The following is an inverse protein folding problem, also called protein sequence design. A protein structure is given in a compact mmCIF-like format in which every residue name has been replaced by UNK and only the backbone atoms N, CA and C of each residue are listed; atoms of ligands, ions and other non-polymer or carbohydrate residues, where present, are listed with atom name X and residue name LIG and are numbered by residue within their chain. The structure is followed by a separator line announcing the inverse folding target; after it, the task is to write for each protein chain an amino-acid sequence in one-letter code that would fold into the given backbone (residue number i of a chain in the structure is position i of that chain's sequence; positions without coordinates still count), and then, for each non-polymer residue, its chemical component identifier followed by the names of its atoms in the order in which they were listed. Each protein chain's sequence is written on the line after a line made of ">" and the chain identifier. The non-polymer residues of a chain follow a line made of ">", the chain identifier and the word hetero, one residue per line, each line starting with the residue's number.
data_IF_011525357884
#
_entry.id   IF_011525357884
#
_cell.length_a   1.000
_cell.length_b   1.000
_cell.length_c   1.000
_cell.angle_alpha   90.00
_cell.angle_beta   90.00
_cell.angle_gamma   90.00
#
_symmetry.space_group_name_H-M   'P 1'
#
loop_
_entity.id
_entity.type
_entity.pdbx_description
1 polymer ?
#
# COMPACT_ATOMS: atom_id res chain seq x y z
N UNK A 1 -25.61 -16.93 -5.44
CA UNK A 1 -23.95 -16.62 -5.85
C UNK A 1 -23.92 -16.67 -7.42
N UNK A 2 -24.41 -17.50 -7.88
CA UNK A 2 -24.23 -17.48 -9.60
C UNK A 2 -24.99 -16.00 -10.26
N UNK A 3 -25.65 -14.91 -9.81
CA UNK A 3 -26.19 -13.98 -10.09
C UNK A 3 -25.32 -12.99 -9.48
N UNK A 4 -24.83 -12.98 -8.66
CA UNK A 4 -23.55 -12.09 -7.73
C UNK A 4 -22.42 -12.20 -8.87
N UNK A 5 -21.82 -13.31 -9.25
CA UNK A 5 -20.57 -13.65 -10.25
C UNK A 5 -20.79 -12.89 -11.27
N UNK A 6 -21.97 -12.72 -12.52
CA UNK A 6 -22.46 -12.50 -13.12
C UNK A 6 -22.47 -10.66 -13.33
N UNK A 7 -22.64 -10.48 -11.92
CA UNK A 7 -22.71 -8.44 -12.20
C UNK A 7 -21.30 -8.31 -11.89
N UNK A 8 -20.64 -9.03 -10.99
CA UNK A 8 -19.25 -8.51 -10.75
C UNK A 8 -18.38 -9.28 -12.13
N UNK A 9 -18.48 -9.95 -13.05
CA UNK A 9 -17.88 -10.28 -14.21
C UNK A 9 -18.37 -8.79 -15.44
N UNK A 10 -19.47 -8.58 -15.11
CA UNK A 10 -20.10 -7.63 -16.08
C UNK A 10 -19.25 -6.47 -15.90
N UNK A 11 -19.33 -5.64 -14.66
CA UNK A 11 -18.32 -4.39 -14.20
C UNK A 11 -17.06 -4.49 -14.77
N UNK A 12 -16.33 -5.83 -14.31
CA UNK A 12 -14.84 -5.97 -15.22
C UNK A 12 -15.30 -5.73 -16.21
N UNK A 13 -15.57 -6.74 -17.17
CA UNK A 13 -15.76 -6.42 -18.93
C UNK A 13 -16.16 -5.23 -19.49
N UNK A 14 -16.99 -4.10 -18.39
CA UNK A 14 -17.31 -3.05 -18.67
C UNK A 14 -16.32 -1.97 -18.30
N UNK A 15 -14.91 -2.00 -17.99
CA UNK A 15 -14.15 -1.31 -17.53
C UNK A 15 -12.73 -1.60 -18.16
N UNK A 16 -13.16 -2.94 -18.88
CA UNK A 16 -11.54 -3.39 -19.66
C UNK A 16 -11.96 -2.86 -21.30
N UNK A 17 -10.56 -3.09 -21.76
CA UNK A 17 -10.52 -3.01 -23.20
C UNK A 17 -10.47 -4.65 -23.58
N UNK A 18 -10.98 -4.88 -24.56
CA UNK A 18 -11.55 -6.48 -25.67
C UNK A 18 -10.85 -6.07 -27.09
N UNK A 19 -10.89 -7.23 -27.54
CA UNK A 19 -10.57 -7.17 -28.88
C UNK A 19 -11.41 -7.09 -29.99
N UNK A 20 -12.35 -7.00 -30.10
CA UNK A 20 -13.58 -7.15 -30.26
C UNK A 20 -13.85 -5.75 -29.95
N UNK A 21 -13.92 -4.96 -28.58
CA UNK A 21 -14.09 -3.53 -28.90
C UNK A 21 -12.57 -2.82 -28.23
N UNK A 22 -11.60 -2.44 -28.99
CA UNK A 22 -10.63 -2.34 -28.98
C UNK A 22 -10.14 -1.02 -28.64
N UNK A 23 -11.20 0.15 -28.08
CA UNK A 23 -10.65 1.41 -27.88
C UNK A 23 -10.36 1.73 -26.27
N UNK A 24 -9.52 2.09 -26.27
CA UNK A 24 -8.64 2.14 -24.90
C UNK A 24 -9.30 3.48 -23.98
N UNK A 25 -9.69 4.60 -24.77
CA UNK A 25 -10.18 5.19 -24.15
C UNK A 25 -11.41 5.19 -23.18
N UNK A 26 -10.79 5.79 -22.02
CA UNK A 26 -11.59 5.35 -20.56
C UNK A 26 -11.72 4.28 -20.43
N UNK A 27 -11.04 3.55 -20.52
CA UNK A 27 -11.05 2.11 -20.43
C UNK A 27 -9.55 1.27 -19.61
N UNK A 28 -9.72 0.42 -18.93
CA UNK A 28 -8.29 -0.43 -18.23
C UNK A 28 -7.87 -1.22 -19.17
N UNK A 29 -6.18 -1.66 -19.41
CA UNK A 29 -5.92 -2.35 -20.26
C UNK A 29 -6.76 -3.88 -20.10
N UNK A 30 -6.45 -4.04 -18.34
CA UNK A 30 -7.27 -5.11 -17.77
C UNK A 30 -6.94 -5.07 -16.16
N UNK A 31 -7.99 -6.24 -15.24
CA UNK A 31 -7.76 -6.07 -13.82
C UNK A 31 -8.16 -7.38 -13.48
N UNK A 32 -7.61 -7.58 -12.37
CA UNK A 32 -8.10 -9.00 -11.31
C UNK A 32 -9.15 -8.10 -10.62
N UNK A 33 -9.97 -8.97 -9.95
CA UNK A 33 -10.67 -8.36 -8.51
C UNK A 33 -11.01 -9.63 -7.51
N UNK A 34 -10.77 -10.03 -6.60
CA UNK A 34 -10.83 -11.37 -5.63
C UNK A 34 -11.29 -10.36 -4.58
N UNK A 35 -12.94 -11.60 -4.19
CA UNK A 35 -13.32 -11.37 -2.92
C UNK A 35 -13.44 -12.40 -2.41
N UNK A 36 -13.04 -12.31 -0.80
CA UNK A 36 -12.59 -13.31 0.16
C UNK A 36 -13.84 -13.28 1.17
N UNK A 37 -14.03 -14.64 1.97
CA UNK A 37 -14.65 -14.84 3.50
C UNK A 37 -13.13 -15.50 4.04
N UNK A 38 -13.64 -15.65 5.66
CA UNK A 38 -12.44 -16.89 6.28
C UNK A 38 -12.12 -17.59 5.54
N UNK A 39 -13.29 -18.95 4.63
CA UNK A 39 -12.95 -19.81 4.07
C UNK A 39 -11.69 -19.79 3.13
N UNK A 40 -12.16 -18.34 2.13
CA UNK A 40 -10.98 -18.34 0.93
C UNK A 40 -11.88 -17.66 0.18
N UNK A 41 -11.44 -17.34 -1.08
CA UNK A 41 -12.15 -16.80 -2.27
C UNK A 41 -13.78 -17.22 -2.50
N UNK A 42 -14.72 -16.32 -2.16
CA UNK A 42 -15.65 -16.67 -2.78
C UNK A 42 -16.20 -15.83 -3.95
N UNK A 43 -15.27 -15.00 -4.81
CA UNK A 43 -15.20 -14.77 -5.84
C UNK A 43 -13.84 -14.61 -6.91
N UNK A 44 -13.72 -14.71 -7.56
CA UNK A 44 -12.33 -14.49 -8.32
C UNK A 44 -12.24 -14.26 -9.89
N UNK A 45 -12.12 -12.79 -10.51
CA UNK A 45 -12.63 -12.97 -11.74
C UNK A 45 -11.13 -12.30 -12.43
N UNK A 46 -11.34 -11.64 -13.71
CA UNK A 46 -10.04 -10.84 -13.89
C UNK A 46 -11.02 -10.71 -15.71
N UNK A 47 -10.80 -9.58 -16.19
CA UNK A 47 -11.00 -9.31 -17.57
C UNK A 47 -10.02 -8.03 -18.20
N UNK A 48 -10.14 -8.03 -19.71
CA UNK A 48 -9.12 -7.40 -20.56
C UNK A 48 -7.52 -8.29 -20.49
N UNK A 49 -6.87 -7.30 -20.85
CA UNK A 49 -5.19 -7.53 -21.27
C UNK A 49 -3.97 -7.76 -20.79
N UNK A 50 -3.24 -8.04 -20.61
CA UNK A 50 -1.59 -7.53 -20.67
C UNK A 50 -0.78 -7.21 -21.53
N UNK A 51 -1.52 -6.63 -23.02
CA UNK A 51 -0.25 -6.26 -23.95
C UNK A 51 -1.21 -4.87 -24.79
N UNK A 52 -0.48 -4.04 -25.34
CA UNK A 52 -1.24 -3.11 -26.30
C UNK A 52 0.06 -3.40 -27.68
N UNK A 53 -0.64 -3.49 -28.96
CA UNK A 53 -2.15 -3.05 -29.09
C UNK A 53 -3.06 -4.29 -28.99
N UNK A 54 -4.38 -4.78 -28.91
CA UNK A 54 -4.96 -5.35 -28.46
C UNK A 54 -5.00 -6.29 -29.54
N UNK A 55 -5.21 -7.76 -29.46
CA UNK A 55 -5.50 -8.44 -30.75
C UNK A 55 -5.72 -9.42 -30.21
N UNK A 56 -6.36 -10.36 -30.94
CA UNK A 56 -7.40 -12.03 -30.23
C UNK A 56 -5.98 -12.93 -29.91
N UNK A 57 -4.93 -12.28 -29.76
CA UNK A 57 -3.64 -13.44 -29.44
C UNK A 57 -3.22 -12.59 -28.17
N UNK A 58 -3.73 -11.31 -28.01
CA UNK A 58 -2.85 -10.77 -27.18
C UNK A 58 -3.05 -11.65 -25.45
N UNK A 59 -2.28 -11.90 -24.86
CA UNK A 59 -2.48 -12.64 -23.22
C UNK A 59 -3.19 -12.12 -22.49
N UNK A 60 -4.17 -12.66 -21.88
CA UNK A 60 -5.20 -12.56 -21.21
C UNK A 60 -4.99 -12.06 -19.78
N UNK A 61 -5.49 -10.88 -19.46
CA UNK A 61 -5.49 -10.15 -17.90
C UNK A 61 -5.75 -11.41 -17.03
N UNK A 62 -5.25 -12.11 -16.14
CA UNK A 62 -5.48 -13.04 -15.35
C UNK A 62 -5.62 -12.80 -13.27
N UNK A 63 -6.17 -13.14 -12.26
CA UNK A 63 -6.05 -13.46 -11.12
C UNK A 63 -4.53 -13.86 -10.73
N UNK A 64 -4.01 -14.30 -11.79
CA UNK A 64 -2.57 -15.17 -11.41
C UNK A 64 -1.92 -13.93 -12.30
N UNK A 65 -2.03 -12.45 -12.76
CA UNK A 65 -1.00 -11.93 -13.70
C UNK A 65 0.24 -11.07 -12.26
N UNK A 66 1.15 -11.05 -12.81
CA UNK A 66 2.07 -10.71 -11.69
C UNK A 66 2.26 -9.66 -11.82
N UNK A 67 2.34 -8.79 -11.04
CA UNK A 67 2.19 -7.12 -10.99
C UNK A 67 3.38 -6.61 -9.47
N UNK A 68 3.93 -5.13 -10.13
CA UNK A 68 3.98 -4.58 -8.48
C UNK A 68 2.94 -3.69 -7.82
N UNK A 69 2.57 -4.37 -6.57
CA UNK A 69 1.32 -3.53 -6.41
C UNK A 69 1.74 -2.45 -4.96
N UNK A 70 3.04 -2.12 -5.05
CA UNK A 70 3.85 -1.07 -4.37
C UNK A 70 3.30 -1.03 -3.16
N UNK A 71 2.30 -0.02 -2.64
CA UNK A 71 1.76 -0.05 -1.07
C UNK A 71 0.76 -0.59 -0.64
N UNK A 72 0.52 -1.32 -1.20
CA UNK A 72 -0.42 -2.96 -0.57
C UNK A 72 0.75 -3.67 0.48
N UNK A 73 2.15 -3.54 -0.03
CA UNK A 73 3.45 -4.45 0.63
C UNK A 73 2.99 -3.88 2.25
N UNK A 74 2.26 -2.48 2.33
CA UNK A 74 2.25 -1.99 3.65
C UNK A 74 1.55 -2.84 5.13
N UNK A 75 0.69 -3.22 4.29
CA UNK A 75 -0.09 -4.44 5.22
C UNK A 75 0.80 -5.97 5.54
N UNK A 76 1.41 -5.85 4.35
CA UNK A 76 2.48 -7.40 4.71
C UNK A 76 3.66 -7.11 5.59
N UNK A 77 3.82 -5.77 5.37
CA UNK A 77 5.30 -5.45 6.30
C UNK A 77 4.66 -5.55 7.68
N UNK A 78 3.15 -4.78 7.93
CA UNK A 78 2.52 -4.24 9.23
C UNK A 78 2.24 -5.76 9.83
N UNK A 79 1.76 -6.80 9.55
CA UNK A 79 1.33 -8.26 9.76
C UNK A 79 2.85 -8.96 10.53
N UNK A 80 3.82 -8.47 9.79
CA UNK A 80 5.90 -9.16 10.19
C UNK A 80 6.06 -8.45 11.27
N UNK A 81 5.48 -7.15 11.28
CA UNK A 81 6.22 -6.20 12.83
C UNK A 81 4.65 -6.64 14.14
N UNK A 82 3.93 -6.98 13.49
CA UNK A 82 2.43 -7.13 14.28
C UNK A 82 3.23 -8.68 15.41
N UNK A 83 3.39 -9.64 14.39
CA UNK A 83 4.21 -11.06 14.66
C UNK A 83 5.63 -10.70 15.88
N UNK A 84 6.11 -9.85 15.33
CA UNK A 84 7.25 -9.75 16.44
C UNK A 84 7.11 -8.85 17.76
N UNK A 85 6.13 -7.73 17.75
CA UNK A 85 5.38 -7.20 18.90
C UNK A 85 4.86 -8.31 19.92
N UNK A 86 3.39 -9.55 18.89
CA UNK A 86 3.15 -10.51 20.07
C UNK A 86 4.46 -11.90 20.49
N UNK A 87 5.28 -11.72 19.65
CA UNK A 87 6.57 -12.61 20.60
C UNK A 87 7.20 -12.08 21.73
N UNK A 88 6.98 -10.50 21.54
CA UNK A 88 7.44 -9.80 22.76
C UNK A 88 9.00 -9.38 22.53
N UNK A 89 9.42 -9.48 21.30
CA UNK A 89 10.48 -9.51 20.49
C UNK A 89 10.77 -7.89 20.03
N UNK A 90 9.46 -7.12 19.82
CA UNK A 90 9.36 -5.72 19.85
C UNK A 90 8.12 -4.98 20.67
N UNK A 91 8.45 -4.01 21.10
CA UNK A 91 7.22 -3.37 21.91
C UNK A 91 6.99 -2.16 20.40
N UNK A 92 5.25 -2.29 20.62
CA UNK A 92 5.03 -1.28 19.83
C UNK A 92 5.06 0.46 20.28
N UNK A 93 5.64 0.64 21.61
CA UNK A 93 5.91 1.80 22.13
C UNK A 93 7.17 2.58 22.29
N UNK A 94 8.10 0.94 22.46
CA UNK A 94 9.18 1.53 22.65
C UNK A 94 10.51 2.39 22.08
N UNK A 95 11.56 2.89 22.29
CA UNK A 95 12.53 3.78 21.61
C UNK A 95 12.86 3.08 21.05
N UNK A 96 12.95 3.60 19.37
CA UNK A 96 13.97 2.53 18.67
C UNK A 96 14.64 3.15 17.92
N UNK A 97 14.88 4.47 18.64
CA UNK A 97 16.33 5.57 17.94
C UNK A 97 18.03 4.69 18.09
N UNK A 98 18.23 3.62 19.14
CA UNK A 98 19.46 3.35 19.36
C UNK A 98 18.88 1.76 18.07
N UNK A 99 18.41 1.68 17.52
CA UNK A 99 17.89 0.59 16.40
C UNK A 99 18.00 1.06 15.18
N UNK A 100 17.37 2.33 15.16
CA UNK A 100 17.59 3.03 13.49
C UNK A 100 18.11 4.30 13.98
N UNK A 101 19.81 4.82 14.27
CA UNK A 101 20.62 5.98 14.48
C UNK A 101 20.32 6.44 13.04
N UNK A 102 19.78 6.21 12.12
CA UNK A 102 19.96 6.69 11.12
C UNK A 102 18.41 8.22 10.72
N UNK A 103 17.04 7.40 11.49
CA UNK A 103 16.43 8.80 11.32
C UNK A 103 16.97 9.37 12.54
N UNK A 104 18.08 9.75 12.90
CA UNK A 104 18.04 11.17 14.57
C UNK A 104 19.13 11.65 13.28
N UNK A 105 19.61 11.18 12.34
CA UNK A 105 20.46 12.18 12.13
C UNK A 105 20.15 13.38 11.12
N UNK A 106 18.82 13.33 10.35
CA UNK A 106 18.51 14.69 10.40
C UNK A 106 18.12 15.61 10.47
N UNK A 107 17.49 15.28 12.07
CA UNK A 107 16.65 16.47 12.51
C UNK A 107 15.17 16.30 12.26
N UNK A 108 14.44 17.72 12.83
CA UNK A 108 13.16 18.15 12.00
C UNK A 108 13.39 19.37 11.17
N UNK A 109 12.81 19.19 10.20
CA UNK A 109 12.92 20.49 9.22
C UNK A 109 11.96 21.18 9.96
N UNK A 110 12.56 22.83 9.80
CA UNK A 110 11.89 23.67 10.36
C UNK A 110 11.67 25.01 9.34
N UNK A 111 12.53 24.89 8.16
CA UNK A 111 12.49 25.65 6.97
C UNK A 111 14.12 25.98 6.20
N UNK A 112 14.52 27.03 6.24
CA UNK A 112 15.61 27.21 5.58
C UNK A 112 16.09 28.92 5.92
N UNK A 113 17.02 29.35 6.14
CA UNK A 113 17.41 30.67 6.99
C UNK A 113 17.57 31.55 5.74
N UNK A 114 17.47 31.28 4.62
CA UNK A 114 16.88 32.38 3.93
C UNK A 114 15.39 32.73 3.22
N UNK A 115 14.45 32.13 4.24
CA UNK A 115 13.12 32.12 3.80
C UNK A 115 12.53 33.30 4.63
N UNK A 116 12.95 34.15 5.30
CA UNK A 116 12.91 35.56 5.41
C UNK A 116 13.41 36.76 4.21
N UNK A 117 14.35 36.63 3.39
CA UNK A 117 14.77 36.87 2.91
C UNK A 117 13.72 37.51 1.67
N UNK A 118 12.72 38.79 1.96
CA UNK A 118 11.69 39.40 0.78
C UNK A 118 12.49 39.80 -1.00
N UNK A 119 12.32 39.04 -2.07
CA UNK A 119 12.60 39.67 -2.85
C UNK A 119 12.81 38.75 -4.00
N UNK A 120 12.44 38.73 -5.45
CA UNK A 120 13.30 37.76 -6.40
C UNK A 120 14.36 38.20 -7.21
N UNK A 121 15.17 37.87 -6.49
CA UNK A 121 16.57 38.60 -6.85
C UNK A 121 17.52 36.72 -6.04
N UNK A 122 18.66 36.82 -6.57
CA UNK A 122 19.75 35.73 -6.95
C UNK A 122 20.11 35.35 -5.42
N UNK A 123 19.65 34.17 -4.60
CA UNK A 123 20.45 33.26 -3.22
C UNK A 123 18.98 32.78 -2.85
N UNK A 124 17.85 33.13 -3.75
CA UNK A 124 16.28 31.81 -2.94
C UNK A 124 16.14 31.16 -3.88
N UNK A 125 16.24 30.08 -2.74
CA UNK A 125 16.36 28.00 -2.59
C UNK A 125 18.05 27.61 -2.57
N UNK A 126 18.58 28.63 -2.15
CA UNK A 126 20.17 28.45 -1.71
C UNK A 126 20.27 28.42 -0.12
N UNK A 127 19.79 28.74 0.45
CA UNK A 127 19.85 28.57 2.17
C UNK A 127 19.50 27.38 2.76
N UNK A 128 20.13 27.25 3.92
CA UNK A 128 20.87 26.32 4.51
C UNK A 128 19.16 25.85 5.44
N UNK A 129 19.44 24.41 5.67
CA UNK A 129 18.38 23.72 6.47
C UNK A 129 18.40 24.16 7.61
N UNK A 130 17.40 24.81 8.23
CA UNK A 130 17.06 24.93 9.70
C UNK A 130 16.53 23.57 10.50
N UNK A 131 17.22 22.85 10.86
CA UNK A 131 17.03 21.39 11.41
C UNK A 131 16.91 21.57 13.17
N UNK A 132 16.29 21.37 13.32
CA UNK A 132 15.81 20.87 15.35
C UNK A 132 16.29 19.37 15.45
N UNK A 133 17.02 19.12 17.05
CA UNK A 133 17.03 17.77 17.63
C UNK A 133 15.97 16.97 17.67
N UNK A 134 15.62 15.67 17.82
CA UNK A 134 14.68 14.85 17.50
C UNK A 134 15.07 14.68 19.06
N UNK A 135 14.14 14.90 20.07
CA UNK A 135 14.33 14.73 21.28
C UNK A 135 13.66 13.86 21.63
N UNK A 136 12.55 13.33 21.20
CA UNK A 136 11.05 12.49 21.00
C UNK A 136 11.60 11.30 21.09
N UNK A 137 10.95 10.19 21.94
CA UNK A 137 11.10 8.93 21.08
C UNK A 137 10.18 8.54 20.03
N UNK A 138 11.36 7.92 19.07
CA UNK A 138 10.75 7.49 18.11
C UNK A 138 9.84 5.62 17.96
N UNK A 139 8.64 5.57 17.97
CA UNK A 139 8.43 4.01 18.49
C UNK A 139 7.85 3.51 16.76
N UNK A 140 7.85 2.02 17.05
CA UNK A 140 6.93 1.31 16.24
C UNK A 140 5.83 1.71 15.86
N UNK A 141 5.08 1.88 16.80
CA UNK A 141 3.29 2.74 16.77
C UNK A 141 3.30 3.73 14.79
N UNK A 142 4.23 4.56 15.37
CA UNK A 142 4.50 6.14 14.76
C UNK A 142 5.00 5.40 13.57
N UNK A 143 5.62 4.43 12.87
CA UNK A 143 5.97 4.15 11.66
C UNK A 143 4.96 3.59 10.69
N UNK A 144 4.12 2.28 11.69
CA UNK A 144 3.06 1.30 11.49
C UNK A 144 1.80 2.86 10.73
N UNK A 145 1.91 3.90 11.09
CA UNK A 145 0.78 4.82 11.51
C UNK A 145 0.76 6.33 10.63
N UNK A 146 2.12 6.23 10.02
CA UNK A 146 2.52 7.48 9.23
C UNK A 146 2.82 8.61 10.21
N UNK A 147 2.95 8.73 11.75
CA UNK A 147 2.94 9.56 12.81
C UNK A 147 4.22 10.03 13.07
N UNK A 148 5.46 9.65 12.31
CA UNK A 148 6.93 9.35 12.70
C UNK A 148 7.01 11.02 12.19
N UNK A 149 6.96 12.05 11.18
CA UNK A 149 7.00 12.62 10.14
C UNK A 149 7.91 12.16 9.26
N UNK A 150 7.70 11.27 8.99
CA UNK A 150 8.87 10.89 7.24
C UNK A 150 7.97 11.12 6.47
N UNK A 151 7.93 11.67 5.26
CA UNK A 151 7.53 12.45 3.94
C UNK A 151 7.83 11.13 3.19
N UNK A 152 7.87 10.99 2.05
CA UNK A 152 8.25 10.77 0.70
C UNK A 152 9.08 12.34 0.11
N UNK A 153 10.40 12.23 -0.12
CA UNK A 153 10.82 13.77 -0.92
C UNK A 153 10.84 13.78 -2.05
N UNK A 154 9.97 13.41 -2.88
CA UNK A 154 10.05 12.99 -4.41
C UNK A 154 8.82 14.00 -4.20
N UNK A 155 8.19 15.33 -4.95
CA UNK A 155 7.07 15.91 -4.75
C UNK A 155 6.90 17.24 -3.32
N UNK A 156 7.76 16.68 -2.54
CA UNK A 156 7.40 17.38 -1.27
C UNK A 156 8.67 18.79 -1.13
N UNK A 157 8.13 19.45 -1.92
CA UNK A 157 9.10 21.56 -1.86
C UNK A 157 10.03 21.43 -0.96
N UNK A 158 9.83 21.08 0.19
CA UNK A 158 11.02 21.36 1.73
C UNK A 158 11.83 20.09 1.73
N UNK A 159 11.53 19.27 1.42
CA UNK A 159 12.44 17.84 1.31
C UNK A 159 13.01 17.58 -0.15
N UNK A 160 12.97 18.01 -0.96
CA UNK A 160 13.52 18.13 -2.54
C UNK A 160 14.59 19.51 -2.07
N UNK A 161 14.26 20.56 -1.95
CA UNK A 161 15.12 21.07 -1.26
C UNK A 161 16.55 20.90 -0.71
N UNK A 162 15.98 20.67 0.69
CA UNK A 162 17.12 19.44 1.54
C UNK A 162 17.63 18.79 1.05
N UNK A 163 17.28 17.67 -0.21
CA UNK A 163 18.25 17.19 -0.61
C UNK A 163 18.91 17.61 -1.82
N UNK A 164 18.52 18.65 -2.30
CA UNK A 164 19.46 19.50 -3.17
C UNK A 164 20.43 20.04 -2.59
N UNK A 165 20.20 20.89 -1.19
CA UNK A 165 21.41 21.50 -0.26
C UNK A 165 22.34 20.65 0.31
N UNK A 166 21.99 19.51 0.54
CA UNK A 166 22.97 18.41 1.16
C UNK A 166 23.55 17.22 0.22
N UNK A 167 23.47 17.62 -1.33
CA UNK A 167 23.68 16.52 -2.50
C UNK A 167 23.53 15.26 -1.97
N UNK A 168 22.08 14.93 -1.52
CA UNK A 168 21.37 13.70 -0.93
C UNK A 168 21.65 12.41 -2.33
N UNK A 169 22.46 11.25 -2.46
CA UNK A 169 22.23 10.26 -3.35
C UNK A 169 20.82 9.23 -2.98
N UNK A 170 20.05 9.30 -4.01
CA UNK A 170 18.82 8.88 -4.40
C UNK A 170 18.19 9.83 -3.52
N UNK A 171 16.86 9.04 -3.72
CA UNK A 171 15.21 9.65 -3.31
C UNK A 171 14.28 8.59 -2.59
N UNK A 172 13.40 8.43 -2.54
CA UNK A 172 12.50 7.67 -2.05
C UNK A 172 12.12 6.87 -3.27
N UNK A 173 11.98 6.67 -4.47
CA UNK A 173 12.01 5.74 -5.44
C UNK A 173 13.64 4.96 -5.37
N UNK A 174 14.78 5.18 -5.23
CA UNK A 174 15.99 4.62 -4.96
C UNK A 174 16.07 3.31 -4.18
N UNK A 175 14.80 2.96 -3.99
CA UNK A 175 15.20 1.50 -2.87
C UNK A 175 15.93 0.88 -2.12
N UNK A 176 16.60 2.18 -1.63
CA UNK A 176 17.91 2.07 -0.85
C UNK A 176 17.36 2.95 1.00
N UNK A 177 18.20 2.55 1.94
CA UNK A 177 18.09 2.95 3.35
C UNK A 177 18.42 4.61 3.02
N UNK A 178 19.73 4.49 2.58
CA UNK A 178 19.99 6.55 1.99
C UNK A 178 19.09 7.51 1.19
N UNK A 179 18.11 6.59 0.53
CA UNK A 179 16.79 7.37 -0.32
C UNK A 179 15.92 7.25 0.37
N UNK A 180 15.66 6.60 1.10
CA UNK A 180 14.57 6.92 2.62
C UNK A 180 14.86 7.67 3.98
N UNK A 181 15.62 7.96 4.03
CA UNK A 181 16.63 8.80 4.75
C UNK A 181 16.46 10.35 4.69
N UNK A 182 15.47 11.29 5.39
CA UNK A 182 14.81 12.22 5.22
C UNK A 182 15.02 13.01 6.47
N UNK A 183 15.11 14.59 6.61
CA UNK A 183 14.40 15.20 8.30
C UNK A 183 12.77 14.85 8.40
N UNK A 184 12.24 14.76 9.72
CA UNK A 184 11.31 14.81 9.75
C UNK A 184 10.48 16.02 9.13
N UNK A 185 9.60 15.85 9.14
CA UNK A 185 8.61 17.09 9.10
C UNK A 185 8.21 17.74 10.40
N UNK A 186 7.97 17.10 11.13
CA UNK A 186 7.29 17.46 12.69
C UNK A 186 8.02 16.22 13.90
N UNK A 187 7.66 16.74 15.04
CA UNK A 187 8.41 15.95 15.96
C UNK A 187 7.48 14.26 15.78
N UNK A 188 7.80 13.63 16.36
CA UNK A 188 7.19 12.00 16.24
C UNK A 188 5.88 12.37 17.57
N UNK A 189 4.95 11.44 16.95
CA UNK A 189 3.71 11.89 17.02
C UNK A 189 3.17 12.59 17.30
N UNK A 190 3.32 14.12 16.38
CA UNK A 190 2.56 15.71 16.57
C UNK A 190 2.13 15.75 15.06
N UNK A 191 1.55 14.69 14.31
CA UNK A 191 0.99 14.86 13.37
C UNK A 191 0.87 13.50 12.14
N UNK A 192 0.43 13.32 10.92
CA UNK A 192 0.29 12.56 10.15
C UNK A 192 1.01 13.27 8.74
N UNK A 193 1.64 11.88 7.69
CA UNK A 193 2.62 12.23 7.28
C UNK A 193 2.80 10.91 6.02
N UNK A 194 2.08 10.83 5.33
CA UNK A 194 2.53 9.73 4.04
C UNK A 194 3.89 9.81 3.45
N UNK A 195 4.39 8.41 3.69
CA UNK A 195 6.12 8.38 3.58
C UNK A 195 7.03 7.24 3.72
N UNK A 196 8.34 7.08 4.08
CA UNK A 196 9.13 5.83 3.74
C UNK A 196 8.28 5.37 5.27
N UNK A 197 7.86 5.54 6.25
CA UNK A 197 7.93 4.79 7.53
C UNK A 197 7.82 3.91 7.39
N UNK A 198 6.67 2.37 6.62
CA UNK A 198 6.88 1.76 6.49
C UNK A 198 8.12 0.87 5.94
N UNK A 199 9.27 1.75 5.46
CA UNK A 199 10.26 1.26 4.74
C UNK A 199 11.06 0.75 5.65
N UNK A 200 11.21 2.11 6.41
CA UNK A 200 12.30 1.93 8.11
C UNK A 200 10.97 0.89 8.94
N UNK A 201 10.03 0.52 8.80
CA UNK A 201 9.42 -0.71 9.34
C UNK A 201 10.10 -1.89 9.26
N UNK A 202 10.63 -1.94 7.80
CA UNK A 202 11.49 -2.98 7.53
C UNK A 202 12.46 -3.21 7.96
N UNK A 203 13.32 -1.84 7.89
CA UNK A 203 14.66 -1.98 7.92
C UNK A 203 14.79 -1.95 9.80
N UNK A 204 13.40 -2.20 10.60
CA UNK A 204 13.57 -1.91 11.83
C UNK A 204 13.48 -3.63 12.23
N UNK A 205 12.78 -4.34 11.38
CA UNK A 205 13.01 -5.58 11.60
C UNK A 205 13.57 -6.42 11.11
N UNK A 206 14.47 -6.45 10.37
CA UNK A 206 15.68 -7.01 9.45
C UNK A 206 16.96 -7.09 11.33
N UNK A 207 16.91 -5.45 11.87
CA UNK A 207 17.28 -5.31 12.87
C UNK A 207 17.18 -5.88 14.41
N UNK A 208 15.88 -5.75 14.26
CA UNK A 208 15.15 -6.76 15.60
C UNK A 208 15.96 -8.46 15.33
N UNK A 209 15.65 -8.75 14.11
CA UNK A 209 15.90 -10.41 13.98
C UNK A 209 17.39 -10.31 14.00
N UNK A 210 18.27 -9.84 13.30
CA UNK A 210 19.82 -9.51 13.21
C UNK A 210 20.38 -9.02 14.63
N UNK A 211 19.67 -8.76 15.42
CA UNK A 211 20.62 -8.01 16.80
C UNK A 211 21.19 -7.33 16.79
N UNK A 212 22.01 -6.68 17.79
CA UNK A 212 22.45 -5.43 17.93
C UNK A 212 23.88 -5.29 16.99
N UNK A 213 24.36 -6.66 16.71
CA UNK A 213 25.77 -6.84 16.04
C UNK A 213 25.78 -6.36 14.27
N UNK A 214 24.86 -6.34 13.64
CA UNK A 214 25.05 -5.95 12.46
C UNK A 214 25.69 -7.45 11.70
N UNK A 215 26.17 -8.55 12.05
CA UNK A 215 26.39 -9.58 11.02
C UNK A 215 25.95 -10.13 10.11
N UNK A 216 26.78 -10.62 8.94
CA UNK A 216 26.02 -11.17 7.83
C UNK A 216 24.95 -12.27 7.88
N UNK A 217 24.19 -12.31 8.52
CA UNK A 217 23.42 -13.25 8.63
C UNK A 217 22.06 -12.57 9.14
N UNK A 218 21.56 -12.04 8.75
CA UNK A 218 20.44 -11.26 9.42
C UNK A 218 19.43 -11.46 8.19
N UNK A 219 17.96 -11.97 9.26
CA UNK A 219 17.04 -12.46 8.07
C UNK A 219 16.32 -11.19 7.42
N UNK A 220 16.33 -10.83 6.16
CA UNK A 220 15.52 -9.99 5.54
C UNK A 220 14.22 -9.75 5.11
N UNK A 221 13.54 -8.99 5.10
CA UNK A 221 12.18 -8.59 5.52
C UNK A 221 11.35 -9.70 4.47
N UNK A 222 11.86 -9.95 3.31
CA UNK A 222 11.15 -10.86 2.04
C UNK A 222 11.49 -12.00 2.63
N UNK A 223 12.59 -12.58 3.30
CA UNK A 223 13.03 -14.15 3.75
C UNK A 223 12.39 -14.05 4.94
N UNK A 224 11.33 -13.33 5.90
CA UNK A 224 10.70 -12.68 7.13
C UNK A 224 9.46 -13.33 6.29
N UNK A 225 9.24 -12.22 5.64
CA UNK A 225 7.67 -12.78 4.81
C UNK A 225 7.72 -13.27 3.80
N UNK A 226 8.11 -14.36 3.45
CA UNK A 226 8.41 -15.60 3.27
C UNK A 226 7.99 -16.64 3.86
N UNK A 227 8.57 -16.77 5.05
CA UNK A 227 8.85 -18.29 6.05
C UNK A 227 7.21 -17.85 6.73
N UNK A 228 6.86 -16.75 7.24
CA UNK A 228 5.91 -16.44 8.35
C UNK A 228 4.32 -16.27 7.76
N UNK A 229 4.59 -15.69 6.55
CA UNK A 229 3.10 -15.03 5.60
C UNK A 229 3.05 -15.80 4.44
N UNK A 230 3.93 -16.03 3.38
CA UNK A 230 4.04 -16.61 2.14
C UNK A 230 4.09 -17.58 1.80
N UNK A 231 4.68 -18.84 2.55
CA UNK A 231 4.26 -20.31 2.55
C UNK A 231 3.77 -20.58 3.49
N UNK A 232 3.13 -20.16 4.48
CA UNK A 232 1.90 -20.52 5.40
C UNK A 232 0.66 -20.58 4.70
N UNK A 233 0.55 -19.36 4.02
CA UNK A 233 -0.87 -19.34 3.08
C UNK A 233 -1.08 -19.49 1.99
N UNK A 234 0.44 -20.29 1.22
CA UNK A 234 0.30 -20.71 -0.44
C UNK A 234 1.01 -19.32 -0.94
N UNK A 235 1.76 -18.41 -0.75
CA UNK A 235 1.55 -17.22 -1.36
C UNK A 235 2.55 -17.19 -2.80
N UNK A 236 2.88 -18.33 -3.27
CA UNK A 236 3.86 -18.94 -3.81
C UNK A 236 4.50 -17.82 -5.23
N UNK A 237 3.51 -17.01 -5.55
CA UNK A 237 4.15 -16.10 -6.36
C UNK A 237 4.34 -14.30 -5.67
N UNK A 238 4.37 -14.72 -4.40
CA UNK A 238 5.03 -13.16 -3.70
C UNK A 238 6.32 -13.28 -3.78
N UNK A 239 6.95 -11.80 -3.67
CA UNK A 239 8.08 -11.79 -3.31
C UNK A 239 8.64 -10.10 -3.34
N UNK A 240 9.59 -9.79 -2.74
CA UNK A 240 9.96 -8.42 -2.46
C UNK A 240 11.28 -8.16 -3.56
N UNK A 241 11.89 -8.94 -3.96
CA UNK A 241 13.07 -8.97 -4.82
C UNK A 241 12.63 -9.86 -6.03
N UNK A 242 12.35 -9.57 -6.54
CA UNK A 242 11.98 -10.88 -8.27
C UNK A 242 13.27 -11.39 -8.79
N UNK A 243 14.24 -10.46 -9.15
CA UNK A 243 15.37 -10.36 -9.40
C UNK A 243 16.32 -11.52 -9.02
N UNK A 244 15.76 -12.09 -7.28
CA UNK A 244 16.57 -12.75 -6.90
C UNK A 244 16.02 -14.55 -6.83
N UNK A 245 14.52 -14.65 -7.52
CA UNK A 245 13.79 -15.62 -7.88
C UNK A 245 14.55 -16.33 -8.98
N UNK A 246 14.55 -18.15 -8.84
CA UNK A 246 15.07 -19.04 -9.41
C UNK A 246 14.37 -18.35 -10.91
N UNK A 247 15.65 -18.52 -12.04
CA UNK A 247 15.47 -17.84 -13.32
C UNK A 247 14.10 -18.60 -13.87
N UNK A 248 13.89 -20.19 -14.06
CA UNK A 248 13.23 -20.84 -14.80
C UNK A 248 11.72 -20.14 -13.98
N UNK A 249 11.66 -19.92 -13.06
CA UNK A 249 10.48 -19.62 -12.25
C UNK A 249 10.26 -18.15 -12.70
N UNK A 250 11.56 -17.32 -12.80
CA UNK A 250 10.79 -16.08 -13.28
C UNK A 250 10.47 -15.87 -14.99
N UNK A 251 11.56 -16.40 -15.55
CA UNK A 251 11.25 -16.47 -16.82
C UNK A 251 9.60 -17.09 -17.62
N UNK A 252 9.43 -17.19 -17.22
CA UNK A 252 8.14 -18.99 -17.13
C UNK A 252 7.14 -17.20 -16.94
N UNK A 253 7.24 -16.49 -15.50
CA UNK A 253 6.11 -15.70 -15.26
C UNK A 253 6.46 -14.59 -16.20
N UNK A 254 7.51 -14.29 -16.42
CA UNK A 254 8.18 -12.89 -17.18
C UNK A 254 7.38 -13.08 -18.39
N UNK A 255 7.18 -13.97 -19.45
CA UNK A 255 6.94 -14.40 -20.84
C UNK A 255 5.51 -14.72 -20.69
N UNK A 256 4.48 -15.15 -19.41
CA UNK A 256 2.92 -15.23 -19.37
C UNK A 256 2.19 -14.75 -18.82
N UNK A 257 2.64 -13.91 -17.86
CA UNK A 257 1.92 -13.29 -16.60
C UNK A 257 2.63 -11.70 -16.05
N UNK A 258 3.58 -11.42 -16.18
CA UNK A 258 3.82 -10.04 -16.48
C UNK A 258 3.14 -9.07 -16.60
N UNK A 259 2.54 -7.84 -16.04
CA UNK A 259 1.58 -6.95 -16.49
C UNK A 259 2.41 -5.62 -16.48
N UNK A 260 2.61 -4.91 -17.73
CA UNK A 260 3.21 -4.04 -17.96
C UNK A 260 2.41 -2.63 -17.67
N UNK A 261 2.99 -1.63 -17.05
CA UNK A 261 2.24 -0.43 -16.72
C UNK A 261 1.44 0.24 -18.05
N UNK A 262 -0.47 0.23 -17.24
CA UNK A 262 -0.62 1.33 -18.84
C UNK A 262 -0.78 2.61 -18.08
N UNK A 263 -0.31 3.55 -18.93
CA UNK A 263 -0.04 5.03 -18.85
C UNK A 263 -1.64 5.16 -19.78
N UNK A 264 -2.03 6.41 -18.97
CA UNK A 264 -3.31 6.99 -19.28
C UNK A 264 -2.80 8.37 -19.99
N UNK A 265 -3.16 8.69 -20.86
CA UNK A 265 -3.11 10.34 -21.11
C UNK A 265 -4.35 11.46 -20.71
N UNK A 266 -3.80 12.08 -19.94
CA UNK A 266 -4.68 13.19 -19.22
C UNK A 266 -5.60 13.70 -20.60
N UNK A 267 -5.20 14.16 -21.48
CA UNK A 267 -6.11 15.00 -22.36
C UNK A 267 -7.59 14.25 -23.29
N UNK A 268 -6.92 13.32 -23.78
CA UNK A 268 -7.55 12.17 -24.92
C UNK A 268 -8.27 11.00 -23.83
N UNK A 269 -7.86 10.32 -22.91
CA UNK A 269 -8.48 9.12 -21.62
C UNK A 269 -7.99 8.00 -22.44
N UNK A 270 -6.87 7.84 -23.55
CA UNK A 270 -6.17 7.10 -24.24
C UNK A 270 -5.14 6.38 -23.42
N UNK A 271 -4.71 4.85 -23.46
CA UNK A 271 -4.09 4.43 -23.09
C UNK A 271 -2.83 4.00 -23.38
N UNK A 272 -1.36 4.22 -23.24
CA UNK A 272 -0.35 3.84 -23.98
C UNK A 272 0.21 2.77 -23.28
N UNK A 273 1.35 1.47 -23.27
CA UNK A 273 2.53 1.14 -22.78
C UNK A 273 3.48 2.06 -22.38
N UNK A 274 3.49 1.66 -20.81
CA UNK A 274 4.83 2.63 -19.80
C UNK A 274 5.57 1.44 -19.56
N UNK A 275 6.55 2.08 -19.02
CA UNK A 275 7.64 1.50 -17.59
C UNK A 275 6.95 1.48 -16.47
N UNK A 276 7.72 0.74 -15.58
CA UNK A 276 7.28 1.02 -14.17
C UNK A 276 7.98 2.15 -13.35
N UNK A 277 7.18 2.98 -13.19
CA UNK A 277 7.37 4.43 -12.51
C UNK A 277 8.40 3.55 -11.20
N UNK A 278 8.85 2.99 -10.91
CA UNK A 278 10.18 2.70 -10.27
C UNK A 278 10.69 1.26 -10.54
N UNK A 279 11.40 1.84 -11.17
CA UNK A 279 11.88 0.52 -11.64
C UNK A 279 12.96 -0.38 -10.78
N UNK A 280 13.61 0.34 -9.82
CA UNK A 280 14.61 -0.54 -8.84
C UNK A 280 14.03 -1.63 -8.34
N UNK A 281 12.41 -1.17 -8.70
CA UNK A 281 11.59 -2.24 -7.58
C UNK A 281 11.59 -3.91 -7.86
N UNK A 282 12.19 -4.08 -8.94
CA UNK A 282 12.77 -5.59 -9.39
C UNK A 282 13.66 -6.00 -8.94
N UNK A 283 14.59 -4.88 -8.39
CA UNK A 283 16.08 -5.10 -8.26
C UNK A 283 16.54 -4.28 -7.06
N UNK A 284 15.77 -4.21 -6.28
CA UNK A 284 15.85 -3.64 -5.12
C UNK A 284 17.30 -3.75 -4.39
N UNK A 285 18.23 -2.82 -3.87
CA UNK A 285 19.17 -2.58 -3.15
C UNK A 285 18.83 -3.45 -1.75
N UNK A 286 17.90 -2.38 -1.05
CA UNK A 286 17.12 -2.61 0.33
C UNK A 286 15.59 -2.88 -0.25
N UNK A 287 14.94 -4.20 0.71
CA UNK A 287 13.68 -4.50 0.41
C UNK A 287 12.89 -3.60 0.92
N UNK A 288 11.90 -2.96 0.18
CA UNK A 288 10.76 -1.80 0.67
C UNK A 288 10.03 -2.15 1.61
N UNK A 289 9.90 -1.96 2.78
CA UNK A 289 8.48 -2.27 3.55
C UNK A 289 7.43 -1.42 3.02
N UNK A 290 7.82 -0.44 2.38
CA UNK A 290 6.50 0.43 1.84
C UNK A 290 6.19 0.52 0.55
N UNK A 291 6.82 -0.64 -0.15
CA UNK A 291 6.77 -0.81 -1.95
C UNK A 291 7.01 -1.53 -2.55
N UNK A 292 7.71 -2.61 -1.74
CA UNK A 292 8.69 -3.45 -2.85
C UNK A 292 7.86 -4.96 -2.91
N UNK A 293 6.81 -5.24 -2.79
CA UNK A 293 5.77 -6.20 -3.31
C UNK A 293 5.75 -6.36 -4.64
N UNK A 294 6.09 -7.61 -5.09
CA UNK A 294 5.49 -8.30 -6.41
C UNK A 294 4.36 -9.54 -6.33
N UNK A 295 3.65 -9.64 -6.27
CA UNK A 295 2.48 -10.47 -6.37
C UNK A 295 1.25 -11.08 -7.16
N UNK A 296 0.27 -11.07 -6.69
CA UNK A 296 -0.63 -11.30 -7.69
C UNK A 296 -2.45 -11.52 -7.14
N UNK A 297 -3.12 -11.53 -7.76
CA UNK A 297 -4.83 -11.03 -6.90
C UNK A 297 -4.94 -12.24 -6.04
N UNK A 298 -5.17 -13.71 -6.94
CA UNK A 298 -4.90 -14.57 -5.89
C UNK A 298 -4.17 -14.52 -4.69
N UNK A 299 -2.67 -14.51 -4.30
CA UNK A 299 -2.03 -14.35 -3.43
C UNK A 299 -2.33 -13.48 -2.54
N UNK A 300 -2.70 -12.37 -3.27
CA UNK A 300 -2.74 -11.24 -1.76
C UNK A 300 -4.53 -11.22 -1.67
N UNK A 301 -5.45 -12.09 -2.01
CA UNK A 301 -6.63 -12.52 -1.35
C UNK A 301 -6.64 -13.48 -0.24
N UNK A 302 -5.56 -14.43 -0.70
CA UNK A 302 -5.03 -15.50 0.48
C UNK A 302 -4.73 -14.94 2.17
N UNK A 303 -3.87 -13.35 1.83
CA UNK A 303 -3.67 -12.85 2.80
C UNK A 303 -4.73 -12.40 3.76
N UNK A 304 -5.77 -11.74 2.91
CA UNK A 304 -6.89 -10.41 3.13
C UNK A 304 -7.38 -12.35 4.23
N UNK A 305 -8.13 -13.03 3.10
CA UNK A 305 -8.84 -13.99 4.12
C UNK A 305 -8.74 -14.50 5.47
N UNK A 306 -7.07 -14.56 5.44
CA UNK A 306 -6.22 -15.04 6.18
C UNK A 306 -6.23 -13.74 7.38
N UNK A 307 -6.84 -12.31 7.43
CA UNK A 307 -6.54 -11.35 8.53
C UNK A 307 -8.20 -11.97 8.84
N UNK A 308 -8.91 -12.15 8.01
CA UNK A 308 -10.04 -12.45 8.80
C UNK A 308 -10.53 -14.04 9.45
N UNK A 309 -9.71 -14.58 8.82
CA UNK A 309 -9.90 -15.96 9.53
C UNK A 309 -9.43 -15.58 11.29
N UNK A 310 -8.13 -14.85 11.11
CA UNK A 310 -7.22 -14.94 12.29
C UNK A 310 -8.14 -14.06 13.85
N UNK A 311 -9.42 -12.97 12.81
CA UNK A 311 -10.11 -12.17 13.80
C UNK A 311 -11.38 -12.95 14.77
N UNK A 312 -11.00 -14.33 13.97
CA UNK A 312 -12.82 -15.27 14.39
C UNK A 312 -11.41 -16.05 15.13
N UNK A 313 -10.22 -16.84 15.31
CA UNK A 313 -9.76 -17.89 15.72
C UNK A 313 -10.27 -17.80 17.52
N UNK A 314 -10.94 -18.49 18.14
CA UNK A 314 -10.78 -18.81 19.28
C UNK A 314 -10.34 -19.37 20.20
N UNK A 315 -8.87 -20.11 19.88
CA UNK A 315 -8.07 -20.31 21.11
C UNK A 315 -6.68 -21.14 19.56
N UNK A 316 -6.20 -20.46 18.87
CA UNK A 316 -5.44 -20.66 17.60
C UNK A 316 -4.78 -19.43 16.59
N UNK A 317 -3.39 -19.20 17.25
CA UNK A 317 -2.79 -18.61 16.10
C UNK A 317 -3.02 -19.47 14.68
N UNK A 318 -3.67 -18.12 13.79
CA UNK A 318 -4.07 -18.58 12.36
C UNK A 318 -2.63 -19.01 11.29
N UNK A 319 -3.23 -19.26 10.45
CA UNK A 319 -1.86 -19.02 9.13
C UNK A 319 -0.88 -18.17 9.42
N UNK A 320 -1.30 -17.04 9.73
CA UNK A 320 -0.57 -15.62 9.91
C UNK A 320 -0.18 -15.64 11.19
N UNK A 321 -0.15 -16.83 12.53
CA UNK A 321 0.28 -16.91 13.68
C UNK A 321 -0.18 -15.30 14.62
N UNK A 322 -0.85 -14.67 13.94
CA UNK A 322 -1.36 -13.52 14.72
C UNK A 322 -2.90 -14.04 15.90
N UNK A 323 -2.84 -13.63 16.88
CA UNK A 323 -3.90 -13.91 17.92
C UNK A 323 -4.93 -12.69 17.87
N UNK A 324 -6.09 -13.25 18.10
CA UNK A 324 -6.88 -11.85 17.70
C UNK A 324 -7.22 -10.62 18.41
N UNK A 325 -6.65 -10.30 19.48
CA UNK A 325 -6.22 -9.18 20.27
C UNK A 325 -5.15 -8.40 19.42
N UNK A 326 -4.45 -8.87 19.23
CA UNK A 326 -3.41 -8.24 17.69
C UNK A 326 -3.69 -7.87 16.73
N UNK A 327 -4.91 -8.54 16.39
CA UNK A 327 -5.97 -8.08 15.00
C UNK A 327 -6.90 -6.79 15.42
N UNK A 328 -6.96 -6.84 16.66
CA UNK A 328 -8.26 -5.68 17.51
C UNK A 328 -7.25 -4.41 17.34
N UNK A 329 -6.06 -4.54 17.91
CA UNK A 329 -5.58 -3.50 18.00
C UNK A 329 -4.94 -2.95 16.57
N UNK A 330 -4.35 -3.94 15.35
CA UNK A 330 -4.68 -3.29 14.23
C UNK A 330 -5.60 -2.49 13.36
N UNK A 331 -6.30 -2.60 13.85
CA UNK A 331 -8.03 -2.29 13.74
C UNK A 331 -8.50 -0.96 14.50
N UNK A 332 -7.77 -0.97 15.39
CA UNK A 332 -8.32 -0.12 16.22
C UNK A 332 -7.76 1.55 15.99
N UNK A 333 -8.69 2.65 15.62
CA UNK A 333 -7.99 4.04 15.80
C UNK A 333 -6.72 4.59 16.70
N UNK A 334 -5.85 4.80 15.79
CA UNK A 334 -4.36 5.19 16.55
C UNK A 334 -4.24 6.78 16.05
N UNK A 335 -4.74 7.60 15.90
CA UNK A 335 -3.56 9.13 15.81
C UNK A 335 -4.31 9.61 16.91
N UNK A 336 -3.86 10.68 17.12
CA UNK A 336 -4.29 11.88 18.31
C UNK A 336 -5.23 12.69 17.42
N UNK A 337 -5.36 13.75 17.90
CA UNK A 337 -6.12 14.82 17.55
C UNK A 337 -5.49 15.83 16.11
N UNK A 338 -4.19 16.15 15.93
CA UNK A 338 -3.32 16.42 15.04
C UNK A 338 -3.27 15.63 14.64
N UNK A 339 -2.60 13.98 14.25
CA UNK A 339 -2.50 13.22 13.66
C UNK A 339 -4.45 13.18 12.77
N UNK A 340 -5.12 13.20 13.54
CA UNK A 340 -6.68 13.15 12.70
C UNK A 340 -7.17 14.24 11.97
N UNK A 341 -6.82 15.29 12.31
CA UNK A 341 -6.25 16.98 11.91
C UNK A 341 -5.92 16.77 10.40
N UNK A 342 -4.75 16.52 10.20
CA UNK A 342 -3.44 15.98 9.07
C UNK A 342 -4.30 14.72 8.09
N UNK A 343 -4.80 14.46 8.35
CA UNK A 343 -5.14 12.96 7.18
C UNK A 343 -6.54 13.67 7.25
N UNK A 344 -7.71 14.64 7.87
CA UNK A 344 -8.39 14.73 7.30
C UNK A 344 -8.37 16.40 6.31
N UNK A 345 -7.43 16.98 6.55
CA UNK A 345 -6.60 17.84 5.13
C UNK A 345 -6.55 17.58 4.33
N UNK A 346 -5.41 16.15 4.19
CA UNK A 346 -5.54 15.34 2.81
C UNK A 346 -6.41 14.76 2.46
N UNK A 347 -7.58 14.42 3.04
CA UNK A 347 -8.33 13.85 2.54
C UNK A 347 -9.87 14.98 1.93
N UNK A 348 -9.42 15.94 2.07
CA UNK A 348 -9.99 17.47 1.61
C UNK A 348 -9.45 17.59 0.20
N UNK A 349 -8.33 17.44 0.49
CA UNK A 349 -6.97 17.91 -0.46
C UNK A 349 -7.20 17.15 -2.20
N UNK A 350 -6.88 16.25 -1.57
CA UNK A 350 -6.56 15.19 -2.27
C UNK A 350 -7.41 13.86 -2.23
N UNK A 351 -8.88 13.91 -2.35
CA UNK A 351 -10.04 12.67 -2.20
C UNK A 351 -9.77 11.68 -2.67
N UNK A 352 -10.00 12.05 -4.08
CA UNK A 352 -9.52 10.72 -5.22
C UNK A 352 -8.59 9.65 -4.94
N UNK A 353 -7.40 10.48 -4.35
CA UNK A 353 -6.38 9.58 -4.08
C UNK A 353 -6.39 8.98 -2.72
N UNK A 354 -6.94 9.32 -1.74
CA UNK A 354 -6.72 8.84 -0.47
C UNK A 354 -8.36 8.14 -0.16
N UNK A 355 -9.20 8.20 -0.52
CA UNK A 355 -10.41 7.77 -0.06
C UNK A 355 -11.66 7.63 -1.11
N UNK A 356 -11.43 7.10 -2.23
CA UNK A 356 -12.58 7.43 -3.68
C UNK A 356 -14.08 7.21 -3.25
N UNK A 357 -13.82 5.58 -2.78
CA UNK A 357 -14.99 5.34 -2.61
C UNK A 357 -16.22 5.77 -1.66
N UNK A 358 -15.45 6.89 -0.81
CA UNK A 358 -16.73 7.75 -0.15
C UNK A 358 -17.44 9.02 -0.41
N UNK A 359 -17.94 9.68 -0.33
CA UNK A 359 -18.73 10.95 -0.65
C UNK A 359 -17.57 11.89 -0.35
N UNK A 360 -17.47 12.93 -1.25
CA UNK A 360 -16.50 14.30 -1.11
C UNK A 360 -17.06 14.53 0.53
N UNK A 361 -15.81 15.36 0.90
CA UNK A 361 -16.57 15.60 2.43
C UNK A 361 -16.45 14.49 3.47
N UNK A 362 -16.31 13.50 2.99
CA UNK A 362 -16.17 12.20 3.80
C UNK A 362 -14.80 12.55 5.54
N UNK A 363 -15.05 12.38 6.42
CA UNK A 363 -13.65 12.88 7.39
C UNK A 363 -13.64 12.02 8.51
N UNK A 364 -14.92 11.23 8.66
CA UNK A 364 -15.10 10.07 10.04
C UNK A 364 -13.80 8.38 9.11
N UNK A 365 -12.61 9.02 9.31
CA UNK A 365 -11.13 8.34 9.27
C UNK A 365 -10.52 8.32 10.16
N UNK A 366 -9.70 6.90 10.12
CA UNK A 366 -8.39 7.25 11.01
C UNK A 366 -7.80 6.34 10.49
N UNK A 367 -6.18 5.98 11.17
CA UNK A 367 -5.42 5.23 10.43
C UNK A 367 -4.92 4.25 11.90
N UNK A 368 -5.46 2.59 11.44
CA UNK A 368 -4.93 1.68 12.07
C UNK A 368 -3.36 1.39 11.87
N UNK A 369 -2.98 -0.43 12.49
CA UNK A 369 -1.99 -0.42 11.93
C UNK A 369 -2.00 -1.16 10.78
N UNK A 370 -1.64 -0.38 9.76
CA UNK A 370 -1.76 -0.92 8.51
C UNK A 370 -2.18 -0.02 7.33
N UNK A 371 -3.08 0.63 7.33
CA UNK A 371 -4.26 1.49 6.76
C UNK A 371 -5.16 2.61 7.16
N UNK A 372 -5.41 3.19 6.71
CA UNK A 372 -7.20 4.05 6.82
C UNK A 372 -7.88 3.26 7.13
N UNK A 373 -8.53 3.72 8.42
CA UNK A 373 -9.63 3.09 8.76
C UNK A 373 -10.89 3.91 8.77
N UNK A 374 -12.22 3.71 8.09
CA UNK A 374 -13.63 4.13 7.88
C UNK A 374 -14.10 3.97 9.37
N UNK A 375 -14.42 5.04 10.15
CA UNK A 375 -15.26 5.41 11.55
C UNK A 375 -16.75 5.77 11.21
N UNK A 376 -17.57 5.58 10.23
CA UNK A 376 -18.88 5.21 10.12
C UNK A 376 -19.07 5.22 8.80
N UNK A 377 -20.41 4.25 8.40
CA UNK A 377 -20.95 3.63 7.53
C UNK A 377 -21.05 4.44 6.67
N UNK A 378 -20.90 3.89 5.13
CA UNK A 378 -21.08 4.54 4.04
C UNK A 378 -22.62 3.52 3.65
N UNK A 379 -23.69 3.92 2.99
CA UNK A 379 -24.75 2.96 2.16
C UNK A 379 -24.22 2.59 0.91
N UNK A 380 -24.20 1.17 1.16
CA UNK A 380 -23.60 0.54 -0.33
C UNK A 380 -22.51 -0.15 -0.10
N UNK A 381 -21.79 0.30 0.96
CA UNK A 381 -19.96 -0.24 0.88
C UNK A 381 -20.13 -0.87 2.48
N UNK A 382 -18.50 -1.01 2.55
CA UNK A 382 -17.96 -1.33 4.28
C UNK A 382 -18.55 -1.15 5.21
N UNK A 383 -18.57 -1.70 6.49
CA UNK A 383 -18.92 -0.95 7.51
C UNK A 383 -17.72 -0.58 8.55
N UNK A 384 -18.01 0.01 9.31
CA UNK A 384 -17.16 0.93 9.82
C UNK A 384 -16.27 0.09 10.35
N UNK A 385 -15.01 0.72 11.03
CA UNK A 385 -13.60 0.11 11.32
C UNK A 385 -13.44 -1.27 10.20
N UNK A 386 -13.87 -0.83 9.03
CA UNK A 386 -12.74 -1.57 8.25
C UNK A 386 -12.00 -0.74 7.50
N UNK A 387 -10.60 -1.68 7.33
CA UNK A 387 -9.28 -0.63 6.78
C UNK A 387 -8.85 -1.13 5.69
N UNK A 388 -8.49 -0.01 4.76
CA UNK A 388 -8.00 0.01 3.31
C UNK A 388 -6.88 0.45 3.21
N UNK A 389 -6.13 0.30 1.74
CA UNK A 389 -4.93 1.09 1.39
C UNK A 389 -4.81 0.84 -0.14
N UNK A 390 -4.55 1.73 -0.96
CA UNK A 390 -4.03 1.65 -2.92
C UNK A 390 -2.63 1.66 -2.61
N UNK A 391 -2.34 0.89 -4.05
CA UNK A 391 -1.03 1.26 -4.29
C UNK A 391 -0.74 2.29 -5.24
N UNK A 392 0.73 2.66 -6.01
CA UNK A 392 0.79 3.26 -6.17
C UNK A 392 0.08 3.07 -8.20
N UNK A 393 0.26 2.16 -8.96
CA UNK A 393 -0.44 1.72 -10.22
C UNK A 393 -1.75 1.07 -9.61
N UNK A 394 -2.52 1.88 -8.88
CA UNK A 394 -4.33 1.61 -8.62
C UNK A 394 -4.77 0.40 -7.93
N UNK A 395 -3.74 -0.36 -7.73
CA UNK A 395 -4.39 -1.21 -6.69
C UNK A 395 -5.40 -0.84 -5.75
N UNK A 396 -5.93 -1.88 -5.45
CA UNK A 396 -6.95 -1.55 -3.93
C UNK A 396 -7.13 -2.43 -2.96
N UNK A 397 -6.84 -2.47 -1.71
CA UNK A 397 -7.94 -3.38 -0.76
C UNK A 397 -8.71 -2.95 0.40
N UNK A 398 -9.68 -3.73 0.57
CA UNK A 398 -10.09 -3.64 1.62
C UNK A 398 -10.57 -4.86 3.10
N UNK A 399 -10.59 -4.74 3.92
CA UNK A 399 -10.50 -5.38 5.09
C UNK A 399 -12.34 -5.22 5.97
N UNK A 400 -13.19 -5.61 5.87
CA UNK A 400 -14.43 -5.48 6.61
C UNK A 400 -14.32 -6.62 7.63
N UNK A 401 -14.10 -6.46 8.51
CA UNK A 401 -14.06 -7.59 9.94
C UNK A 401 -16.07 -8.08 10.37
N UNK A 402 -16.70 -6.94 10.27
CA UNK A 402 -17.97 -6.84 10.70
C UNK A 402 -18.85 -7.67 9.96
N UNK A 403 -18.66 -7.45 8.58
CA UNK A 403 -19.51 -8.56 7.24
C UNK A 403 -18.57 -9.88 7.17
N UNK A 404 -17.15 -9.59 7.75
CA UNK A 404 -16.38 -10.36 7.38
C UNK A 404 -16.13 -10.81 5.18
N UNK A 405 -16.09 -9.80 5.21
CA UNK A 405 -15.58 -10.05 4.07
C UNK A 405 -14.18 -9.07 3.56
N UNK A 406 -13.68 -9.39 2.68
CA UNK A 406 -12.07 -8.74 2.37
C UNK A 406 -12.00 -8.73 0.70
N UNK A 407 -11.73 -7.82 -0.10
CA UNK A 407 -11.13 -7.38 -1.46
C UNK A 407 -10.13 -7.05 -1.64
N UNK A 408 -9.64 -7.37 -2.88
CA UNK A 408 -8.30 -6.86 -3.62
C UNK A 408 -8.94 -6.79 -5.06
N UNK A 409 -8.81 -5.36 -5.60
CA UNK A 409 -8.84 -4.91 -6.78
C UNK A 409 -7.26 -5.06 -7.34
N UNK A 410 -6.46 -5.49 -8.31
CA UNK A 410 -5.29 -5.38 -8.97
C UNK A 410 -5.74 -5.25 -10.18
N UNK A 411 -4.82 -4.06 -10.54
CA UNK A 411 -4.53 -3.28 -11.63
C UNK A 411 -3.12 -2.70 -11.82
N UNK A 412 -2.58 -2.14 -13.25
CA UNK A 412 -1.30 -1.74 -13.25
C UNK A 412 -1.56 -0.68 -13.71
N UNK A 413 -1.73 0.72 -13.57
CA UNK A 413 -2.38 1.68 -14.15
C UNK A 413 -1.82 2.67 -13.44
N UNK A 414 -1.65 3.69 -14.61
CA UNK A 414 -0.86 5.24 -14.14
C UNK A 414 -1.23 6.23 -14.75
N UNK A 415 -1.43 7.54 -14.17
CA UNK A 415 -0.95 7.76 -12.94
C UNK A 415 -2.28 7.42 -12.38
N UNK A 416 -1.82 7.62 -10.43
CA UNK A 416 -2.38 7.40 -9.20
C UNK A 416 -3.43 8.22 -9.44
N UNK A 417 -5.13 7.60 -8.63
CA UNK A 417 -6.18 8.05 -8.75
C UNK A 417 -6.27 7.86 -10.20
N UNK A 418 -6.34 6.93 -10.79
CA UNK A 418 -6.89 7.29 -12.07
C UNK A 418 -8.51 7.09 -12.33
N UNK A 419 -9.11 7.85 -12.72
CA UNK A 419 -10.69 7.78 -12.44
C UNK A 419 -11.32 6.41 -12.90
N UNK A 420 -10.94 5.99 -13.73
CA UNK A 420 -11.63 4.87 -14.51
C UNK A 420 -11.62 4.10 -13.34
N UNK A 421 -10.27 3.58 -12.55
CA UNK A 421 -10.62 2.48 -11.43
C UNK A 421 -10.80 3.14 -10.72
N UNK A 422 -10.95 3.90 -10.01
CA UNK A 422 -12.08 4.45 -8.87
C UNK A 422 -13.22 4.46 -9.15
N UNK A 423 -13.79 4.33 -10.54
CA UNK A 423 -15.43 4.07 -10.86
C UNK A 423 -15.31 2.39 -10.81
N UNK A 424 -14.88 1.80 -11.44
CA UNK A 424 -14.44 0.10 -11.37
C UNK A 424 -14.46 -0.06 -9.65
N UNK A 425 -13.24 0.57 -9.19
CA UNK A 425 -13.69 0.13 -7.43
C UNK A 425 -14.38 0.12 -7.10
N UNK A 426 -15.26 1.65 -7.15
CA UNK A 426 -16.60 1.74 -6.35
C UNK A 426 -17.80 1.09 -6.83
N UNK A 427 -17.37 0.43 -8.00
CA UNK A 427 -18.74 0.02 -8.52
C UNK A 427 -18.78 -1.27 -7.75
N UNK A 428 -17.68 -1.75 -8.05
CA UNK A 428 -17.19 -3.65 -7.39
C UNK A 428 -17.68 -3.31 -6.17
N UNK A 429 -17.04 -2.52 -5.47
CA UNK A 429 -17.51 -2.26 -3.86
C UNK A 429 -19.18 -2.57 -3.78
N UNK A 430 -19.73 -1.76 -4.63
CA UNK A 430 -21.50 -1.74 -3.95
C UNK A 430 -22.18 -3.00 -4.24
N UNK A 431 -21.42 -3.42 -5.51
CA UNK A 431 -22.13 -4.84 -6.49
C UNK A 431 -21.53 -6.17 -5.09
N UNK A 432 -20.31 -6.50 -4.58
CA UNK A 432 -20.36 -7.25 -3.16
C UNK A 432 -21.22 -6.97 -2.12
N UNK A 433 -21.34 -5.55 -1.59
CA UNK A 433 -22.35 -5.26 -0.58
C UNK A 433 -23.77 -5.89 -0.98
N UNK A 434 -24.32 -5.11 -1.90
CA UNK A 434 -25.40 -5.53 -2.45
C UNK A 434 -25.51 -6.47 -2.83
N UNK A 435 -24.71 -7.12 -3.08
CA UNK A 435 -25.19 -8.55 -3.39
C UNK A 435 -24.89 -10.07 -2.88
N UNK A 436 -23.65 -9.60 -1.84
CA UNK A 436 -23.05 -10.68 -0.93
C UNK A 436 -23.37 -10.78 0.19
N UNK A 437 -23.89 -9.45 0.94
CA UNK A 437 -24.40 -9.28 2.37
C UNK A 437 -25.58 -9.05 2.35
N UNK A 438 -26.46 -9.97 3.19
CA UNK A 438 -28.10 -10.28 3.00
C UNK A 438 -28.79 -8.86 3.84
N UNK A 439 -28.01 -8.44 4.53
CA UNK A 439 -28.66 -7.09 5.20
C UNK A 439 -29.02 -5.78 4.14
N UNK A 440 -28.69 -5.87 2.93
CA UNK A 440 -28.59 -5.19 2.29
C UNK A 440 -29.11 -5.66 0.98
N UNK A 441 -28.56 -6.84 0.64
CA UNK A 441 -29.78 -7.22 -0.16
C UNK A 441 -31.39 -6.62 -0.03
N UNK A 442 -32.10 -6.86 1.20
CA UNK A 442 -33.09 -6.51 1.37
C UNK A 442 -33.83 -5.04 1.29
N UNK A 443 -33.02 -3.80 1.12
CA UNK A 443 -33.10 -2.77 0.99
C UNK A 443 -32.83 -2.48 -1.01
N UNK A 444 -32.56 -3.70 -1.38
CA UNK A 444 -32.08 -3.25 -2.69
C UNK A 444 -33.46 -3.96 -3.87
N UNK A 445 -33.80 -4.93 -3.28
CA UNK A 445 -34.83 -5.68 -3.63
C UNK A 445 -36.02 -5.07 -3.49
#
# INVERSE_FOLDING_TARGET
>A
MTSAKSTLDQILHRYTTHPDSPSTKDKLLGAAFVVVDKSGPIYSGAAGHTSLPITSSSPAFSTDSFLWVASLTKLLTTICLMQLVQQGKLSLDEDIREKLPELTKAGILRGFDDDSKSGEGEGKGEGKAILEEITKPITPRQLLTHSVGLSYDLGHPLLERWAKEVGKKGDTNSMTVEGWTTPLLFAPGEGWVYGTALDWAGVLLERVLGGASGGENTTTLGQYMRKNVFEPLGMETSTLKPAAEPLEKLEKRMKDKLVPVALRDAETGELSQGELPISTAWDPKAESGGAGLWTTAEDYGKALAAVLRAADADEGEGALGLKKETLDQMFSPQLNEKGLEMIKEMGRAFHAGVMPEFPEGFEAVDHGLGGLLNLEDVEGKRRKGSMMWHGYCNSHWWIDRETGIGACLLAEQFPFADPVVIQLYNDLERAVYGELVPEWKAKAA
#
